data_IF_505792733754
#
_entry.id   IF_505792733754
#
_cell.length_a   1.000
_cell.length_b   1.000
_cell.length_c   1.000
_cell.angle_alpha   90.00
_cell.angle_beta   90.00
_cell.angle_gamma   90.00
#
_symmetry.space_group_name_H-M   'P 1'
#
loop_
_entity.id
_entity.type
_entity.pdbx_description
1 polymer ?
#
# COMPACT_ATOMS: atom_id res chain seq x y z
N UNK A 1 -54.95 37.48 64.31
CA UNK A 1 -54.77 36.05 63.60
C UNK A 1 -55.09 36.65 61.95
N UNK A 2 -53.76 36.36 61.69
CA UNK A 2 -52.95 36.65 60.47
C UNK A 2 -51.51 36.48 60.37
N UNK A 3 -50.75 35.49 59.51
CA UNK A 3 -49.36 35.35 59.01
C UNK A 3 -48.69 33.92 59.86
N UNK A 4 -49.18 32.43 59.09
CA UNK A 4 -48.61 31.28 59.22
C UNK A 4 -48.90 30.12 57.83
N UNK A 5 -49.46 31.30 56.88
CA UNK A 5 -49.20 30.35 55.57
C UNK A 5 -48.25 30.17 54.60
N UNK A 6 -47.80 31.44 54.84
CA UNK A 6 -46.87 31.93 53.66
C UNK A 6 -45.21 31.61 53.57
N UNK A 7 -44.61 30.91 54.58
CA UNK A 7 -43.31 30.23 54.98
C UNK A 7 -43.20 28.92 54.57
N UNK A 8 -44.21 28.13 54.56
CA UNK A 8 -43.95 26.67 54.00
C UNK A 8 -43.89 26.44 53.14
N UNK A 9 -44.90 27.32 51.82
CA UNK A 9 -44.92 26.85 50.45
C UNK A 9 -43.27 27.68 49.62
N UNK A 10 -42.78 28.42 50.25
CA UNK A 10 -41.88 28.66 49.58
C UNK A 10 -40.74 27.64 49.97
N UNK A 11 -40.29 27.12 51.44
CA UNK A 11 -39.27 26.14 51.60
C UNK A 11 -39.63 24.90 50.58
N UNK A 12 -40.98 24.63 50.39
CA UNK A 12 -41.29 23.10 49.70
C UNK A 12 -40.91 23.47 47.79
N UNK A 13 -41.18 25.21 47.58
CA UNK A 13 -41.11 25.12 46.23
C UNK A 13 -39.12 25.23 46.14
N UNK A 14 -38.59 25.58 46.87
CA UNK A 14 -37.00 25.98 47.06
C UNK A 14 -36.28 24.35 46.98
N UNK A 15 -36.90 23.43 47.90
CA UNK A 15 -36.68 21.95 47.73
C UNK A 15 -36.86 21.06 46.45
N UNK A 16 -38.13 21.41 45.78
CA UNK A 16 -38.33 21.08 44.46
C UNK A 16 -37.31 21.29 43.49
N UNK A 17 -36.78 22.41 43.76
CA UNK A 17 -35.77 23.13 42.58
C UNK A 17 -34.13 22.82 42.94
N UNK A 18 -34.13 22.39 43.68
CA UNK A 18 -33.02 21.73 44.69
C UNK A 18 -32.49 20.55 44.35
N UNK A 19 -33.80 19.24 44.02
CA UNK A 19 -33.90 18.22 43.78
C UNK A 19 -33.86 18.01 41.96
N UNK A 20 -34.64 18.88 41.58
CA UNK A 20 -34.11 18.72 39.98
C UNK A 20 -33.11 19.07 39.75
N UNK A 21 -32.26 20.00 39.88
CA UNK A 21 -30.95 20.36 39.46
C UNK A 21 -29.68 19.31 39.96
N UNK A 22 -29.84 18.58 41.06
CA UNK A 22 -28.87 17.36 41.75
C UNK A 22 -29.37 16.07 40.35
N UNK A 23 -30.40 15.99 40.35
CA UNK A 23 -30.27 14.84 39.61
C UNK A 23 -30.71 14.96 38.09
N UNK A 24 -30.22 16.11 37.14
CA UNK A 24 -30.13 16.69 35.88
C UNK A 24 -28.34 15.94 35.69
N UNK A 25 -27.94 16.54 36.93
CA UNK A 25 -26.10 16.51 36.66
C UNK A 25 -25.82 14.88 37.48
N UNK A 26 -26.84 14.22 37.69
CA UNK A 26 -26.17 12.77 37.61
C UNK A 26 -26.31 12.11 37.27
N UNK A 27 -27.95 12.60 36.09
CA UNK A 27 -28.01 11.94 34.82
C UNK A 27 -26.91 12.22 33.80
N UNK A 28 -26.54 13.41 33.73
CA UNK A 28 -25.41 14.00 32.82
C UNK A 28 -24.24 13.22 33.18
N UNK A 29 -23.86 12.73 34.39
CA UNK A 29 -22.69 12.31 34.85
C UNK A 29 -22.67 10.94 34.23
N UNK A 30 -23.93 10.06 34.85
CA UNK A 30 -23.77 8.49 34.27
C UNK A 30 -23.79 8.42 32.40
N UNK A 31 -24.52 9.74 31.72
CA UNK A 31 -24.56 9.65 30.26
C UNK A 31 -23.07 9.51 30.20
N UNK A 32 -22.60 10.49 30.39
CA UNK A 32 -20.81 11.02 30.53
C UNK A 32 -20.17 9.56 30.55
N UNK A 33 -20.47 8.22 31.91
CA UNK A 33 -19.70 7.96 32.22
C UNK A 33 -19.75 6.93 30.81
N UNK A 34 -21.00 6.63 30.74
CA UNK A 34 -21.49 5.02 29.86
C UNK A 34 -20.81 5.55 28.36
N UNK A 35 -20.47 7.63 27.79
CA UNK A 35 -20.46 7.60 26.94
C UNK A 35 -18.75 7.03 26.42
N UNK A 36 -17.89 7.46 27.55
CA UNK A 36 -16.71 7.42 27.90
C UNK A 36 -16.29 5.91 27.71
N UNK A 37 -16.98 5.13 28.29
CA UNK A 37 -16.93 3.34 28.24
C UNK A 37 -16.72 3.00 26.59
N UNK A 38 -18.09 3.52 26.25
CA UNK A 38 -18.31 3.02 24.96
C UNK A 38 -16.88 3.40 23.55
N UNK A 39 -16.64 4.44 24.37
CA UNK A 39 -15.94 4.87 22.92
C UNK A 39 -14.53 4.40 23.72
N UNK A 40 -13.86 4.27 24.69
CA UNK A 40 -12.79 3.25 25.07
C UNK A 40 -12.80 1.86 24.58
N UNK A 41 -14.19 1.34 24.36
CA UNK A 41 -14.05 0.19 23.86
C UNK A 41 -13.99 -0.03 22.39
N UNK A 42 -14.65 0.87 22.11
CA UNK A 42 -15.32 1.24 20.32
C UNK A 42 -14.08 1.51 19.49
N UNK A 43 -13.44 2.04 20.28
CA UNK A 43 -12.23 2.94 19.00
C UNK A 43 -11.36 1.80 18.54
N UNK A 44 -10.77 0.70 19.66
CA UNK A 44 -9.86 -0.15 19.33
C UNK A 44 -10.00 -0.97 17.85
N UNK A 45 -11.99 -1.51 18.26
CA UNK A 45 -12.16 -2.08 16.72
C UNK A 45 -12.58 -1.74 15.58
N UNK A 46 -12.82 -0.26 15.57
CA UNK A 46 -12.57 0.43 14.48
C UNK A 46 -11.87 0.74 13.72
N UNK A 47 -10.24 0.97 15.07
CA UNK A 47 -9.31 0.59 14.06
C UNK A 47 -8.73 -0.62 13.38
N UNK A 48 -9.39 -1.81 14.12
CA UNK A 48 -8.84 -3.08 13.42
C UNK A 48 -9.71 -2.93 12.43
N UNK A 49 -11.05 -2.94 11.99
CA UNK A 49 -11.52 -2.84 11.19
C UNK A 49 -11.12 -1.64 9.46
N UNK A 50 -10.31 -0.49 10.25
CA UNK A 50 -10.35 0.08 8.88
C UNK A 50 -8.58 -0.52 8.49
N UNK A 51 -7.92 -1.04 9.46
CA UNK A 51 -6.56 -1.53 9.29
C UNK A 51 -6.81 -2.72 7.91
N UNK A 52 -7.73 -3.25 8.63
CA UNK A 52 -8.39 -4.75 7.47
C UNK A 52 -8.94 -4.50 6.11
N UNK A 53 -9.76 -3.11 5.73
CA UNK A 53 -9.97 -2.44 4.93
C UNK A 53 -8.86 -2.11 4.32
N UNK A 54 -7.87 -1.29 4.89
CA UNK A 54 -6.81 -1.17 4.08
C UNK A 54 -5.93 -2.27 3.31
N UNK A 55 -5.63 -3.18 4.05
CA UNK A 55 -5.08 -4.93 3.30
C UNK A 55 -5.77 -5.12 2.34
N UNK A 56 -7.25 -5.39 2.64
CA UNK A 56 -8.26 -6.01 1.16
C UNK A 56 -8.21 -5.24 0.43
N UNK A 57 -8.15 -3.67 0.55
CA UNK A 57 -7.93 -3.01 -0.66
C UNK A 57 -6.43 -2.68 -1.79
N UNK A 58 -5.34 -2.91 -0.81
CA UNK A 58 -4.10 -3.13 -1.10
C UNK A 58 -4.13 -4.67 -2.07
N UNK A 59 -4.65 -5.78 -1.41
CA UNK A 59 -4.66 -6.73 -2.28
C UNK A 59 -5.63 -6.86 -2.88
N UNK A 60 -6.21 -6.25 -3.16
CA UNK A 60 -7.30 -5.98 -4.67
C UNK A 60 -6.49 -5.46 -5.97
N UNK A 61 -5.84 -4.11 -5.18
CA UNK A 61 -4.93 -3.40 -6.46
C UNK A 61 -3.75 -3.99 -6.77
N UNK A 62 -3.14 -4.92 -6.19
CA UNK A 62 -2.01 -5.95 -6.56
C UNK A 62 -2.53 -6.96 -7.29
N UNK A 63 -3.94 -7.29 -6.67
CA UNK A 63 -4.66 -8.76 -7.96
C UNK A 63 -4.92 -7.32 -9.75
N UNK A 64 -5.28 -6.15 -9.72
CA UNK A 64 -4.89 -5.42 -10.62
C UNK A 64 -3.64 -5.80 -11.74
N UNK A 65 -2.80 -5.28 -10.67
CA UNK A 65 -1.39 -4.64 -11.23
C UNK A 65 -0.73 -6.43 -12.15
N UNK A 66 -0.90 -7.23 -11.38
CA UNK A 66 -0.94 -8.75 -11.73
C UNK A 66 -1.58 -9.20 -12.99
N UNK A 67 -3.10 -9.06 -13.29
CA UNK A 67 -3.48 -9.16 -14.54
C UNK A 67 -3.07 -7.67 -16.10
N UNK A 68 -2.79 -6.86 -15.57
CA UNK A 68 -2.13 -5.38 -16.40
C UNK A 68 -0.47 -6.63 -17.00
N UNK A 69 -0.27 -7.06 -16.04
CA UNK A 69 1.46 -7.65 -16.13
C UNK A 69 1.00 -8.84 -17.06
N UNK A 70 0.09 -9.62 -16.83
CA UNK A 70 -0.20 -10.71 -17.73
C UNK A 70 -0.81 -10.18 -19.05
N UNK A 71 -1.42 -9.66 -18.94
CA UNK A 71 -2.12 -8.75 -20.62
C UNK A 71 -1.23 -8.02 -21.21
N UNK A 72 -0.07 -7.95 -20.66
CA UNK A 72 1.53 -7.38 -21.03
C UNK A 72 2.34 -8.51 -21.66
N UNK A 73 2.39 -9.22 -21.02
CA UNK A 73 2.59 -10.36 -21.35
C UNK A 73 2.20 -11.33 -22.51
N UNK A 74 1.21 -11.60 -22.90
CA UNK A 74 0.41 -11.64 -23.83
C UNK A 74 0.31 -11.08 -25.05
N UNK A 75 0.83 -9.72 -25.01
CA UNK A 75 0.76 -8.68 -26.28
C UNK A 75 2.05 -8.78 -26.77
N UNK A 76 3.22 -8.63 -25.56
CA UNK A 76 4.81 -8.93 -25.81
C UNK A 76 4.77 -10.24 -26.40
N UNK A 77 4.47 -11.04 -26.12
CA UNK A 77 4.54 -12.32 -26.90
C UNK A 77 3.90 -12.68 -28.71
N UNK A 78 3.13 -11.74 -28.19
CA UNK A 78 2.25 -12.20 -29.75
C UNK A 78 2.99 -10.69 -30.71
N UNK A 79 3.63 -9.77 -30.41
CA UNK A 79 4.43 -8.79 -31.06
C UNK A 79 5.96 -9.26 -31.01
N UNK A 80 6.41 -9.43 -29.79
CA UNK A 80 8.08 -9.97 -30.10
C UNK A 80 8.51 -11.33 -30.19
N UNK A 81 7.33 -12.09 -30.27
CA UNK A 81 7.48 -13.43 -30.54
C UNK A 81 7.53 -14.49 -29.19
N UNK A 82 8.40 -13.84 -28.35
CA UNK A 82 8.72 -13.89 -26.53
C UNK A 82 7.94 -13.28 -25.86
N UNK A 83 7.09 -13.56 -24.51
CA UNK A 83 6.47 -12.82 -23.49
C UNK A 83 7.70 -12.10 -22.48
N UNK A 84 7.56 -11.02 -22.28
CA UNK A 84 8.05 -10.15 -20.93
C UNK A 84 7.10 -9.57 -20.27
N UNK A 85 7.67 -9.30 -19.17
CA UNK A 85 7.21 -8.50 -18.20
C UNK A 85 7.18 -7.01 -18.15
N UNK A 86 6.54 -6.20 -17.91
CA UNK A 86 6.73 -4.61 -17.71
C UNK A 86 8.41 -4.48 -17.04
N UNK A 87 9.26 -3.74 -17.23
CA UNK A 87 10.75 -3.42 -17.49
C UNK A 87 11.66 -4.08 -17.90
N UNK A 88 11.25 -5.27 -18.19
CA UNK A 88 12.31 -5.97 -18.79
C UNK A 88 12.90 -6.07 -20.42
N UNK A 89 13.78 -6.09 -20.00
CA UNK A 89 14.29 -5.98 -21.72
C UNK A 89 14.30 -6.95 -22.59
N UNK A 90 14.75 -8.17 -21.83
CA UNK A 90 14.42 -9.49 -22.51
C UNK A 90 13.49 -10.56 -21.23
N UNK A 91 13.10 -11.22 -22.11
CA UNK A 91 12.29 -12.45 -21.08
C UNK A 91 13.59 -12.61 -20.41
N UNK A 92 14.38 -13.30 -20.17
CA UNK A 92 15.65 -13.67 -19.48
C UNK A 92 16.38 -12.87 -18.85
N UNK A 93 16.00 -11.54 -18.81
CA UNK A 93 16.32 -10.58 -17.70
C UNK A 93 15.46 -10.35 -16.51
N UNK A 94 16.38 -10.41 -15.21
CA UNK A 94 15.68 -9.92 -14.58
C UNK A 94 15.36 -8.48 -14.31
N UNK A 95 13.90 -8.32 -13.71
CA UNK A 95 13.63 -6.71 -13.07
C UNK A 95 13.70 -6.73 -11.08
N UNK A 96 14.75 -5.63 -10.86
CA UNK A 96 15.45 -5.85 -9.61
C UNK A 96 16.54 -7.04 -9.61
N UNK A 97 16.97 -7.72 -8.11
CA UNK A 97 17.91 -8.66 -7.95
C UNK A 97 18.06 -9.58 -8.06
N UNK A 98 16.78 -10.55 -7.93
CA UNK A 98 16.47 -11.81 -7.64
C UNK A 98 16.55 -12.33 -9.08
N UNK A 99 16.86 -13.66 -9.09
CA UNK A 99 16.90 -14.36 -10.16
C UNK A 99 16.11 -15.63 -10.04
N UNK A 100 16.34 -16.19 -8.42
CA UNK A 100 15.80 -17.07 -7.82
C UNK A 100 14.49 -16.71 -7.01
N UNK A 101 13.72 -17.59 -6.88
CA UNK A 101 11.97 -17.94 -6.17
C UNK A 101 12.79 -18.07 -4.61
N UNK A 102 13.58 -18.89 -4.70
CA UNK A 102 14.02 -19.49 -2.92
C UNK A 102 14.56 -18.35 -2.19
N UNK A 103 15.67 -17.25 -2.85
CA UNK A 103 16.09 -16.59 -2.34
C UNK A 103 14.76 -15.23 -1.96
N UNK A 104 14.02 -14.95 -2.83
CA UNK A 104 13.16 -13.94 -2.92
C UNK A 104 11.98 -14.25 -1.71
N UNK A 105 11.73 -15.72 -1.40
CA UNK A 105 10.73 -16.24 -0.49
C UNK A 105 11.46 -16.04 1.08
N UNK A 106 12.65 -15.92 0.87
CA UNK A 106 13.62 -16.00 2.85
C UNK A 106 13.36 -14.36 2.48
N UNK A 107 13.96 -13.21 1.50
CA UNK A 107 14.36 -12.13 1.93
C UNK A 107 12.46 -11.64 2.22
N UNK A 108 11.80 -12.05 1.82
CA UNK A 108 10.24 -11.66 2.18
C UNK A 108 9.69 -11.78 3.69
N UNK A 109 10.27 -13.18 3.75
CA UNK A 109 9.96 -12.98 5.28
C UNK A 109 10.30 -12.19 6.42
N UNK A 110 11.49 -11.76 6.08
CA UNK A 110 12.37 -10.20 6.57
C UNK A 110 11.55 -9.01 6.04
N UNK A 111 11.10 -9.23 5.25
CA UNK A 111 10.80 -7.70 4.69
C UNK A 111 9.62 -7.09 5.41
N UNK A 112 9.94 -6.28 6.38
CA UNK A 112 8.50 -5.83 7.10
C UNK A 112 7.83 -4.53 6.84
N UNK A 113 8.64 -3.79 6.14
CA UNK A 113 8.37 -2.44 5.81
C UNK A 113 9.41 -2.45 4.87
N UNK A 114 9.37 -1.28 3.70
CA UNK A 114 10.58 -0.31 3.22
C UNK A 114 11.21 0.29 3.68
N UNK A 115 10.95 0.82 4.82
CA UNK A 115 11.92 1.42 5.29
C UNK A 115 13.29 0.26 5.94
N UNK A 116 13.50 -0.84 5.36
CA UNK A 116 14.30 -1.88 5.41
C UNK A 116 15.44 -1.23 3.99
N UNK A 117 16.34 -0.49 4.09
CA UNK A 117 16.52 0.10 2.38
C UNK A 117 17.39 -1.21 2.31
N UNK A 118 18.31 -2.27 3.21
CA UNK A 118 18.87 -3.32 2.79
C UNK A 118 17.91 -4.03 2.09
N UNK A 119 17.03 -4.98 2.15
CA UNK A 119 15.90 -5.31 1.79
C UNK A 119 15.34 -4.17 0.14
N UNK A 120 14.40 -3.05 0.72
CA UNK A 120 13.91 -2.19 -0.50
C UNK A 120 15.03 -1.82 -1.79
N UNK A 121 16.09 -1.85 -1.48
CA UNK A 121 16.98 -1.49 -2.93
C UNK A 121 17.30 -2.62 -3.98
N UNK A 122 16.30 -4.05 -3.66
CA UNK A 122 16.37 -5.12 -4.47
C UNK A 122 14.99 -5.53 -5.11
N UNK A 123 14.47 -4.39 -4.97
CA UNK A 123 12.84 -3.87 -5.42
C UNK A 123 13.02 -3.04 -6.50
N UNK A 124 11.94 -2.74 -7.47
CA UNK A 124 11.63 -1.59 -7.94
C UNK A 124 10.02 -1.35 -7.95
N UNK A 125 10.05 -0.12 -7.98
CA UNK A 125 8.80 0.48 -7.72
C UNK A 125 7.70 0.80 -9.52
N UNK A 126 6.66 0.21 -8.71
CA UNK A 126 5.57 -0.23 -10.16
C UNK A 126 5.58 0.97 -11.15
N UNK A 127 5.00 2.55 -10.43
CA UNK A 127 4.74 3.79 -10.97
C UNK A 127 6.16 4.42 -10.56
N UNK A 128 7.35 4.67 -10.30
CA UNK A 128 8.21 4.82 -10.75
C UNK A 128 8.18 5.91 -9.10
N UNK A 129 9.28 6.76 -8.58
CA UNK A 129 9.13 7.31 -7.33
C UNK A 129 8.10 8.16 -6.33
N UNK A 130 7.53 8.45 -7.85
CA UNK A 130 6.44 9.78 -8.20
C UNK A 130 4.92 9.49 -7.55
N UNK A 131 4.90 8.75 -6.09
CA UNK A 131 3.94 8.71 -5.21
C UNK A 131 3.92 10.03 -4.53
N UNK A 132 2.98 10.80 -5.03
CA UNK A 132 3.18 12.16 -3.95
C UNK A 132 2.86 12.27 -2.60
N UNK A 133 2.10 10.80 -2.36
CA UNK A 133 1.40 10.09 -1.16
C UNK A 133 2.25 9.52 -0.14
N UNK A 134 3.24 8.68 -0.99
CA UNK A 134 4.26 8.22 -0.16
C UNK A 134 4.98 9.26 0.36
N UNK A 135 5.60 8.69 1.74
CA UNK A 135 6.49 9.02 2.82
C UNK A 135 7.56 8.64 2.52
N UNK A 136 8.22 8.67 1.43
CA UNK A 136 9.57 8.19 1.07
C UNK A 136 11.40 8.46 2.51
N UNK A 137 11.94 7.38 3.05
CA UNK A 137 12.69 7.63 4.13
C UNK A 137 13.24 8.30 3.19
N UNK A 138 14.56 9.24 3.74
CA UNK A 138 14.92 10.08 3.50
C UNK A 138 16.63 9.18 3.18
N UNK A 139 17.03 9.69 1.81
CA UNK A 139 18.27 8.63 1.09
C UNK A 139 17.68 7.49 0.50
N UNK A 140 16.34 6.57 0.82
CA UNK A 140 16.02 5.78 -0.09
C UNK A 140 16.26 5.88 -1.45
N UNK A 141 17.02 5.72 -1.97
CA UNK A 141 17.00 5.29 -3.60
C UNK A 141 16.66 3.42 -4.18
N UNK A 142 15.71 3.16 -3.54
CA UNK A 142 15.24 1.68 -3.51
C UNK A 142 14.10 1.55 -4.12
N UNK A 143 13.57 2.56 -4.66
CA UNK A 143 11.94 2.44 -5.22
C UNK A 143 12.96 2.93 -6.96
N UNK A 144 13.91 3.13 -6.92
CA UNK A 144 14.34 3.79 -8.44
C UNK A 144 14.30 2.58 -9.26
N UNK A 145 13.94 2.88 -10.40
CA UNK A 145 13.75 1.70 -11.76
C UNK A 145 15.51 1.45 -12.20
N UNK A 146 15.74 0.25 -11.50
CA UNK A 146 17.21 -0.40 -11.62
C UNK A 146 18.05 -0.69 -13.05
N UNK A 147 16.98 -0.67 -14.20
CA UNK A 147 17.31 -0.69 -15.34
C UNK A 147 17.66 0.82 -16.07
N UNK A 148 17.42 2.25 -15.27
CA UNK A 148 17.81 3.46 -15.70
C UNK A 148 18.71 3.88 -14.93
N UNK A 149 19.50 3.48 -14.49
CA UNK A 149 20.57 4.15 -13.66
C UNK A 149 21.72 5.35 -14.41
N UNK A 150 21.44 5.21 -15.53
CA UNK A 150 22.35 6.14 -16.65
C UNK A 150 21.87 7.37 -17.04
N UNK A 151 22.34 8.56 -16.64
CA UNK A 151 22.13 9.65 -17.56
C UNK A 151 23.14 9.89 -18.61
N UNK A 152 22.35 10.56 -19.62
CA UNK A 152 23.64 10.81 -20.83
C UNK A 152 23.78 11.92 -20.90
N UNK A 153 24.76 13.08 -21.77
CA UNK A 153 25.19 14.21 -21.56
C UNK A 153 24.22 15.08 -21.13
N UNK A 154 22.50 15.06 -22.14
CA UNK A 154 21.80 15.92 -21.44
C UNK A 154 20.68 15.90 -20.63
N UNK A 155 21.91 14.81 -19.29
CA UNK A 155 21.28 15.20 -18.06
C UNK A 155 19.85 14.12 -18.23
N UNK A 156 19.27 13.46 -19.20
CA UNK A 156 18.34 12.04 -19.46
C UNK A 156 19.31 10.98 -19.21
N UNK A 157 17.62 10.01 -17.95
CA UNK A 157 17.82 8.91 -17.82
C UNK A 157 18.02 7.92 -18.60
N UNK A 158 18.79 7.21 -19.02
CA UNK A 158 18.94 6.48 -20.06
C UNK A 158 18.85 4.68 -18.99
N UNK A 159 18.01 4.05 -20.17
CA UNK A 159 18.28 2.57 -19.19
C UNK A 159 19.68 1.65 -20.09
N UNK A 160 20.77 1.42 -19.47
CA UNK A 160 21.88 0.41 -19.68
C UNK A 160 21.57 -0.78 -20.56
N UNK A 161 20.81 -1.17 -19.76
CA UNK A 161 20.47 -2.95 -20.37
C UNK A 161 19.13 -2.82 -21.41
N UNK A 162 18.68 -1.58 -21.60
CA UNK A 162 17.15 -1.26 -22.75
C UNK A 162 17.73 -1.89 -23.98
N UNK A 163 17.14 -2.24 -24.89
CA UNK A 163 17.38 -1.90 -26.28
C UNK A 163 16.87 -0.15 -26.97
N UNK A 164 17.74 0.28 -27.75
CA UNK A 164 17.54 1.69 -28.11
C UNK A 164 16.16 1.42 -28.48
N UNK A 165 15.41 2.68 -27.72
CA UNK A 165 13.67 3.07 -27.86
C UNK A 165 12.61 2.00 -26.90
N UNK A 166 13.24 1.31 -26.41
CA UNK A 166 12.43 0.82 -24.94
C UNK A 166 11.84 2.16 -24.15
N UNK A 167 10.55 1.54 -23.56
CA UNK A 167 10.54 2.48 -22.28
C UNK A 167 11.18 2.02 -21.37
N UNK A 168 11.24 2.83 -20.05
CA UNK A 168 11.17 2.15 -18.68
C UNK A 168 10.45 1.36 -18.37
N UNK A 169 10.51 0.29 -17.13
CA UNK A 169 9.43 -0.38 -16.59
C UNK A 169 8.18 0.60 -16.51
N UNK A 170 8.81 1.73 -15.77
CA UNK A 170 7.79 2.77 -14.93
C UNK A 170 6.56 3.11 -16.31
N UNK A 171 7.63 3.80 -17.11
CA UNK A 171 6.45 4.10 -18.12
C UNK A 171 5.63 3.17 -19.00
N UNK A 172 5.90 1.96 -19.27
CA UNK A 172 4.97 0.76 -19.28
C UNK A 172 4.56 0.35 -18.57
N UNK A 173 4.47 0.73 -17.18
CA UNK A 173 3.40 0.54 -16.21
C UNK A 173 2.27 1.61 -16.39
N UNK A 174 2.67 2.73 -16.39
CA UNK A 174 1.89 3.91 -16.20
C UNK A 174 1.14 4.34 -17.68
N UNK A 175 1.58 3.27 -18.81
CA UNK A 175 1.10 3.04 -20.22
C UNK A 175 0.02 1.91 -19.77
N UNK A 176 -0.30 0.91 -19.11
CA UNK A 176 -1.02 -0.16 -18.76
C UNK A 176 -2.40 0.91 -18.25
N UNK A 177 -2.05 1.51 -17.34
CA UNK A 177 -2.81 2.01 -15.93
C UNK A 177 -3.61 3.59 -16.88
N UNK A 178 -3.58 4.02 -18.12
CA UNK A 178 -3.73 5.14 -18.84
C UNK A 178 -3.19 6.15 -17.56
N UNK A 179 -1.96 6.61 -17.70
CA UNK A 179 -0.91 7.21 -16.90
C UNK A 179 -1.65 7.36 -15.53
N UNK A 180 -2.77 6.51 -15.10
CA UNK A 180 -3.22 6.69 -13.83
C UNK A 180 -2.66 6.01 -12.74
N UNK A 181 -1.77 6.54 -11.71
CA UNK A 181 -0.97 5.48 -10.65
C UNK A 181 -1.95 4.82 -9.48
N UNK A 182 -2.05 3.61 -9.51
CA UNK A 182 -2.88 3.10 -8.26
C UNK A 182 -1.81 3.56 -6.75
N UNK A 183 -2.75 4.32 -5.78
CA UNK A 183 -2.13 4.62 -4.72
C UNK A 183 -2.64 3.51 -3.58
N UNK A 184 -1.65 3.30 -2.84
CA UNK A 184 -1.64 2.38 -1.88
C UNK A 184 -2.97 3.29 -0.65
N UNK A 185 -3.70 2.37 0.09
CA UNK A 185 -4.02 2.92 1.08
C UNK A 185 -3.44 3.36 2.44
N UNK A 186 -2.29 3.11 2.60
CA UNK A 186 -1.23 2.98 3.39
C UNK A 186 -0.58 4.59 3.19
N UNK A 187 -0.28 5.17 4.03
CA UNK A 187 0.11 6.54 3.96
C UNK A 187 1.59 6.31 3.57
N UNK A 188 2.73 5.18 4.06
CA UNK A 188 3.75 5.29 3.54
C UNK A 188 3.88 4.08 2.45
N UNK A 189 2.48 3.56 2.28
CA UNK A 189 2.98 2.51 0.89
C UNK A 189 2.87 2.69 -0.51
N UNK A 190 3.47 2.07 -1.32
CA UNK A 190 3.47 2.50 -2.59
C UNK A 190 3.71 1.01 -3.11
N UNK A 191 3.75 0.76 -4.73
CA UNK A 191 3.49 -1.34 -4.94
C UNK A 191 4.79 -0.77 -5.66
N UNK A 192 5.48 -1.81 -5.41
CA UNK A 192 7.06 -2.44 -5.69
C UNK A 192 6.62 -3.93 -6.59
N UNK A 193 7.35 -3.99 -6.96
CA UNK A 193 7.64 -5.02 -7.55
C UNK A 193 9.62 -5.71 -8.74
N UNK A 194 9.28 -6.97 -8.53
CA UNK A 194 10.17 -7.92 -9.08
C UNK A 194 9.97 -8.84 -10.02
N UNK A 195 10.82 -9.04 -10.92
CA UNK A 195 10.62 -9.97 -12.07
C UNK A 195 11.91 -11.00 -11.97
N UNK A 196 11.88 -12.33 -12.14
CA UNK A 196 12.54 -13.45 -11.69
C UNK A 196 12.33 -13.72 -13.36
N UNK A 197 13.77 -13.62 -14.16
CA UNK A 197 13.62 -14.26 -15.32
C UNK A 197 13.16 -15.32 -15.95
N UNK A 198 12.75 -15.60 -17.04
CA UNK A 198 12.43 -17.04 -17.68
C UNK A 198 13.26 -17.55 -18.07
N UNK A 199 13.41 -18.79 -18.32
CA UNK A 199 15.07 -19.75 -19.25
C UNK A 199 14.66 -20.25 -19.84
N UNK A 200 15.26 -20.91 -20.65
CA UNK A 200 15.03 -22.30 -21.40
C UNK A 200 14.67 -21.91 -22.95
N UNK A 201 14.69 -22.79 -24.46
CA UNK A 201 14.18 -22.40 -25.47
C UNK A 201 14.00 -23.36 -25.85
N UNK A 202 12.75 -23.60 -27.50
CA UNK A 202 11.88 -24.29 -27.40
C UNK A 202 10.84 -25.00 -26.80
N UNK A 203 10.88 -26.06 -26.33
CA UNK A 203 9.97 -26.83 -25.57
C UNK A 203 9.96 -26.75 -23.97
N UNK A 204 11.43 -26.29 -23.71
CA UNK A 204 11.75 -26.40 -22.07
C UNK A 204 12.14 -24.84 -21.87
N UNK A 205 10.78 -24.31 -22.44
CA UNK A 205 10.75 -22.87 -22.00
C UNK A 205 10.11 -22.97 -20.89
N UNK A 206 10.52 -22.08 -20.00
CA UNK A 206 9.71 -21.78 -18.57
C UNK A 206 10.00 -20.25 -18.84
N UNK A 207 8.72 -19.45 -17.90
CA UNK A 207 8.29 -18.10 -18.24
C UNK A 207 8.80 -17.36 -16.98
N UNK A 208 8.73 -15.98 -17.43
CA UNK A 208 9.46 -15.04 -15.96
C UNK A 208 8.33 -15.09 -15.13
N UNK A 209 8.13 -14.95 -13.98
CA UNK A 209 7.34 -15.11 -12.64
C UNK A 209 7.83 -13.48 -12.19
N UNK A 210 6.46 -12.87 -11.82
CA UNK A 210 6.31 -11.69 -11.26
C UNK A 210 5.51 -11.92 -9.47
N UNK A 211 6.85 -10.65 -8.51
CA UNK A 211 6.03 -10.74 -7.38
C UNK A 211 5.85 -9.21 -7.49
N UNK A 212 4.65 -8.71 -6.92
CA UNK A 212 4.06 -7.35 -6.88
C UNK A 212 3.90 -7.50 -4.78
N UNK A 213 4.24 -6.59 -4.37
CA UNK A 213 4.07 -5.75 -2.88
C UNK A 213 3.59 -4.72 -2.85
N UNK A 214 2.85 -4.43 -1.80
CA UNK A 214 2.49 -3.51 -1.08
C UNK A 214 4.26 -2.79 -0.08
N UNK A 215 4.95 -1.77 -0.49
CA UNK A 215 6.02 -1.17 0.33
C UNK A 215 5.88 -0.82 1.33
N UNK A 216 4.65 -0.81 2.00
CA UNK A 216 4.29 -0.61 3.36
C UNK A 216 4.27 -1.64 4.42
N UNK A 217 4.17 -3.32 3.82
CA UNK A 217 4.18 -4.65 4.46
C UNK A 217 4.63 -5.22 3.22
N UNK A 218 5.67 -5.34 2.63
CA UNK A 218 5.68 -6.62 1.79
C UNK A 218 5.31 -8.02 2.13
N UNK A 219 5.82 -8.51 3.29
CA UNK A 219 5.56 -9.98 4.30
C UNK A 219 4.50 -10.02 3.98
N UNK A 220 3.63 -9.45 4.11
CA UNK A 220 2.12 -9.53 4.41
C UNK A 220 1.46 -9.34 2.81
N UNK A 221 1.46 -7.77 2.55
CA UNK A 221 0.96 -7.93 1.41
C UNK A 221 1.68 -7.84 -0.15
N UNK A 222 1.53 -9.17 -0.31
CA UNK A 222 2.51 -9.51 -1.98
C UNK A 222 1.48 -10.34 -2.30
N UNK A 223 1.81 -10.35 -3.77
CA UNK A 223 1.63 -11.61 -4.54
C UNK A 223 2.63 -12.01 -5.65
N UNK A 224 2.89 -13.82 -6.26
CA UNK A 224 3.26 -13.97 -7.23
C UNK A 224 2.30 -14.87 -7.73
N UNK A 225 3.05 -14.15 -9.15
CA UNK A 225 2.47 -14.65 -10.29
C UNK A 225 3.35 -15.87 -11.45
N UNK A 226 3.15 -16.95 -11.85
CA UNK A 226 3.82 -17.16 -12.45
C UNK A 226 2.86 -17.50 -13.47
N UNK A 227 3.61 -17.30 -15.30
CA UNK A 227 2.89 -16.96 -16.18
C UNK A 227 2.98 -18.50 -17.55
#
# INVERSE_FOLDING_TARGET
MQKQIKTSSLKYFLNLYKSSRGQSLAEFAVITAMMATFIATAIPKFSDVMESGKANKSIEELDKILLQAKNFYETTAALEGRGRLPGQDKFDMAVGVYTDSTDLLNDLLLFDSFSDTALGKKWVSVFGTDNPKALMPSGSNFIDDTLSSDVNQAGEVICRNCPLGRMKGSDEWLGLFNREELVSPFQDGHYIYIVIPGYGSGEDVVAPKICVADGESPKHLHKIMEL
#
